data_IF_563385241006
#
_entry.id   IF_563385241006
#
_cell.length_a   1.000
_cell.length_b   1.000
_cell.length_c   1.000
_cell.angle_alpha   90.00
_cell.angle_beta   90.00
_cell.angle_gamma   90.00
#
_symmetry.space_group_name_H-M   'P 1'
#
loop_
_entity.id
_entity.type
_entity.pdbx_description
1 polymer ?
#
# COMPACT_ATOMS: atom_id res chain seq x y z
N UNK A 1 53.16 -25.06 3.91
CA UNK A 1 52.00 -25.44 2.46
C UNK A 1 51.02 -25.50 3.30
N UNK A 2 49.76 -25.00 3.38
CA UNK A 2 48.78 -25.66 3.68
C UNK A 2 47.38 -24.79 3.02
N UNK A 3 46.88 -25.74 2.83
CA UNK A 3 45.33 -25.41 1.90
C UNK A 3 44.37 -24.62 2.27
N UNK A 4 43.84 -23.84 1.87
CA UNK A 4 42.49 -23.02 2.37
C UNK A 4 41.44 -23.88 1.64
N UNK A 5 40.51 -25.10 2.17
CA UNK A 5 39.31 -25.12 1.66
C UNK A 5 38.35 -24.16 0.47
N UNK A 6 37.81 -24.87 -0.25
CA UNK A 6 36.65 -24.10 -1.18
C UNK A 6 35.53 -23.95 -0.58
N UNK A 7 34.73 -23.04 0.44
CA UNK A 7 33.28 -23.15 0.34
C UNK A 7 32.70 -23.12 -0.79
N UNK A 8 30.80 -23.79 -0.57
CA UNK A 8 30.19 -23.52 -1.74
C UNK A 8 29.57 -22.14 -1.99
N UNK A 9 29.04 -21.94 -3.60
CA UNK A 9 29.15 -21.14 -3.93
C UNK A 9 27.63 -20.63 -3.55
N UNK A 10 27.52 -19.13 -2.35
CA UNK A 10 26.68 -18.73 -1.78
C UNK A 10 26.37 -17.79 -2.82
N UNK A 11 24.67 -17.13 -3.09
CA UNK A 11 24.40 -15.90 -3.50
C UNK A 11 25.15 -14.73 -3.89
N UNK A 12 25.82 -14.57 -4.41
CA UNK A 12 26.70 -13.29 -5.30
C UNK A 12 25.53 -12.21 -5.18
N UNK A 13 25.42 -11.75 -4.20
CA UNK A 13 24.33 -9.95 -4.10
C UNK A 13 25.79 -9.39 -4.31
N UNK A 14 26.70 -9.14 -5.33
CA UNK A 14 27.95 -8.03 -5.39
C UNK A 14 27.39 -6.93 -4.62
N UNK A 15 28.11 -6.44 -3.33
CA UNK A 15 27.99 -5.11 -2.94
C UNK A 15 28.23 -4.17 -4.28
N UNK A 16 27.29 -3.54 -4.39
CA UNK A 16 27.18 -2.28 -5.54
C UNK A 16 28.05 -1.11 -4.82
N UNK A 17 28.80 -1.01 -5.61
CA UNK A 17 30.04 0.31 -4.86
C UNK A 17 29.27 1.62 -5.53
N UNK A 18 28.39 2.70 -4.81
CA UNK A 18 27.72 3.62 -5.10
C UNK A 18 28.48 4.84 -5.90
N UNK A 19 29.88 4.58 -6.33
CA UNK A 19 30.78 5.24 -6.68
C UNK A 19 30.78 5.51 -8.06
N UNK A 20 29.96 4.87 -9.16
CA UNK A 20 30.25 4.77 -10.44
C UNK A 20 29.00 5.17 -10.74
N UNK A 21 28.21 5.81 -9.78
CA UNK A 21 26.63 6.50 -10.39
C UNK A 21 26.69 8.48 -10.12
N UNK A 22 26.94 8.79 -11.57
CA UNK A 22 27.11 9.99 -11.52
C UNK A 22 26.08 10.73 -10.76
N UNK A 23 26.37 12.34 -10.05
CA UNK A 23 24.83 12.94 -9.49
C UNK A 23 23.56 13.34 -10.18
N UNK A 24 24.08 13.94 -11.57
CA UNK A 24 23.41 14.44 -12.93
C UNK A 24 22.40 13.39 -13.14
N UNK A 25 22.55 12.37 -12.94
CA UNK A 25 21.98 10.88 -13.30
C UNK A 25 21.05 10.49 -12.21
N UNK A 26 21.41 11.05 -10.65
CA UNK A 26 20.92 10.29 -9.79
C UNK A 26 19.36 11.66 -9.90
N UNK A 27 20.10 12.36 -10.20
CA UNK A 27 18.93 14.06 -9.74
C UNK A 27 17.94 13.63 -10.87
N UNK A 28 18.43 13.58 -12.31
CA UNK A 28 17.01 12.82 -13.27
C UNK A 28 16.29 11.60 -12.74
N UNK A 29 17.40 10.81 -12.44
CA UNK A 29 16.14 9.30 -11.46
C UNK A 29 15.44 9.66 -10.07
N UNK A 30 15.63 11.14 -10.23
CA UNK A 30 15.05 11.18 -8.90
C UNK A 30 13.53 12.35 -9.28
N UNK A 31 13.73 12.99 -10.06
CA UNK A 31 12.69 13.48 -10.84
C UNK A 31 11.50 12.47 -11.90
N UNK A 32 12.38 11.60 -12.16
CA UNK A 32 11.52 10.43 -12.97
C UNK A 32 10.93 9.92 -12.06
N UNK A 33 11.59 9.29 -10.82
CA UNK A 33 10.75 8.45 -10.08
C UNK A 33 9.23 8.99 -9.56
N UNK A 34 9.44 10.62 -9.43
CA UNK A 34 8.71 10.95 -8.43
C UNK A 34 7.43 11.56 -9.33
N UNK A 35 7.82 11.34 -11.21
CA UNK A 35 6.58 11.66 -12.28
C UNK A 35 5.73 10.92 -12.15
N UNK A 36 4.44 11.50 -12.59
CA UNK A 36 3.25 10.63 -12.65
C UNK A 36 2.97 10.28 -14.32
N UNK A 37 3.80 11.38 -15.06
CA UNK A 37 3.90 11.00 -16.29
C UNK A 37 4.38 9.53 -16.99
N UNK A 38 5.11 8.85 -15.92
CA UNK A 38 5.70 7.73 -16.15
C UNK A 38 4.41 6.27 -16.10
N UNK A 39 3.42 6.74 -15.73
CA UNK A 39 2.42 6.39 -14.96
C UNK A 39 2.58 4.60 -14.49
N UNK A 40 3.84 4.73 -13.42
CA UNK A 40 4.15 3.39 -13.39
C UNK A 40 3.23 2.25 -12.85
N UNK A 41 3.36 1.14 -12.78
CA UNK A 41 2.75 0.12 -11.83
C UNK A 41 3.85 -1.06 -11.07
N UNK A 42 3.22 -1.65 -10.25
CA UNK A 42 4.37 -3.00 -9.51
C UNK A 42 3.67 -3.97 -10.08
N UNK A 43 4.65 -5.31 -10.52
CA UNK A 43 4.54 -6.07 -11.01
C UNK A 43 6.01 -7.08 -10.08
N UNK A 44 5.93 -8.35 -10.58
CA UNK A 44 6.62 -9.40 -9.58
C UNK A 44 7.78 -9.40 -10.56
N UNK A 45 9.32 -9.02 -10.03
CA UNK A 45 10.27 -9.05 -10.62
C UNK A 45 11.04 -10.54 -10.12
N UNK A 46 11.21 -11.58 -10.98
CA UNK A 46 11.74 -13.32 -11.02
C UNK A 46 10.07 -14.03 -10.15
N UNK A 47 8.84 -13.12 -10.21
CA UNK A 47 7.95 -14.10 -9.82
C UNK A 47 8.06 -13.90 -8.34
N UNK A 48 8.99 -13.06 -7.41
CA UNK A 48 8.78 -13.24 -5.97
C UNK A 48 9.19 -11.72 -5.65
N UNK A 49 9.67 -10.58 -6.15
CA UNK A 49 10.17 -9.15 -5.74
C UNK A 49 9.33 -8.34 -6.72
N UNK A 50 8.68 -7.56 -5.49
CA UNK A 50 7.90 -6.13 -5.75
C UNK A 50 8.67 -4.96 -6.29
N UNK A 51 8.35 -5.05 -7.78
CA UNK A 51 9.31 -4.14 -8.20
C UNK A 51 7.99 -2.95 -9.36
N UNK A 52 8.62 -1.98 -9.76
CA UNK A 52 7.93 -0.60 -9.66
C UNK A 52 8.34 -0.76 -11.79
N UNK A 53 7.51 -0.71 -12.51
CA UNK A 53 7.80 -0.55 -13.86
C UNK A 53 7.01 0.65 -14.60
N UNK A 54 7.86 0.59 -15.98
CA UNK A 54 6.95 2.07 -16.71
C UNK A 54 7.55 1.31 -18.53
N UNK A 55 7.25 2.10 -19.12
CA UNK A 55 7.41 1.58 -20.50
C UNK A 55 8.15 3.09 -21.43
N UNK A 56 9.31 2.33 -22.13
CA UNK A 56 10.33 3.74 -22.36
C UNK A 56 9.31 5.04 -23.30
N UNK A 57 8.52 4.85 -24.06
CA UNK A 57 8.21 6.29 -24.54
C UNK A 57 7.38 6.80 -23.14
N UNK A 58 7.03 6.64 -22.26
CA UNK A 58 6.69 7.45 -21.18
C UNK A 58 8.02 8.24 -20.14
N UNK A 59 9.07 7.51 -20.14
CA UNK A 59 10.06 8.09 -20.08
C UNK A 59 10.56 9.31 -20.88
N UNK A 60 10.96 8.87 -22.00
CA UNK A 60 11.10 10.42 -23.25
C UNK A 60 10.29 11.19 -22.85
N UNK A 61 9.07 11.08 -23.03
CA UNK A 61 7.91 12.07 -22.71
C UNK A 61 8.43 12.63 -20.99
N UNK A 62 8.79 11.88 -20.31
CA UNK A 62 8.68 12.80 -18.88
C UNK A 62 9.91 13.96 -19.20
N UNK A 63 11.16 12.98 -19.69
CA UNK A 63 12.50 14.05 -20.14
C UNK A 63 11.82 15.60 -20.89
N UNK A 64 11.18 15.03 -21.87
CA UNK A 64 10.82 15.93 -22.84
C UNK A 64 9.51 17.36 -22.49
N UNK A 65 9.17 16.76 -21.05
CA UNK A 65 8.08 17.63 -20.40
C UNK A 65 8.35 19.00 -19.70
N UNK A 66 7.24 19.67 -19.90
CA UNK A 66 7.64 21.43 -19.15
C UNK A 66 7.62 20.92 -17.83
N UNK A 67 7.29 20.17 -17.22
CA UNK A 67 7.42 20.06 -15.79
C UNK A 67 9.57 19.84 -15.75
N UNK A 68 9.94 19.10 -16.34
CA UNK A 68 11.44 18.78 -16.41
C UNK A 68 12.01 19.92 -16.92
N UNK A 69 11.94 20.98 -18.01
CA UNK A 69 11.90 22.11 -18.06
C UNK A 69 12.00 23.26 -17.12
N UNK A 70 10.57 22.90 -16.26
CA UNK A 70 10.67 23.81 -15.15
C UNK A 70 11.17 23.67 -13.71
N UNK A 71 11.54 22.36 -13.41
CA UNK A 71 12.53 22.15 -12.73
C UNK A 71 14.10 22.14 -12.79
N UNK A 72 14.37 22.25 -14.19
CA UNK A 72 16.37 22.50 -15.02
C UNK A 72 16.39 23.49 -14.55
N UNK A 73 15.07 24.90 -14.14
CA UNK A 73 15.96 26.04 -13.92
C UNK A 73 15.83 26.66 -12.82
N UNK A 74 15.88 25.59 -11.85
CA UNK A 74 15.77 25.58 -9.92
C UNK A 74 17.64 25.13 -9.79
N UNK A 75 18.18 25.74 -9.37
CA UNK A 75 19.61 24.99 -9.43
C UNK A 75 19.91 23.57 -8.08
N UNK A 76 18.95 24.07 -7.18
CA UNK A 76 19.05 22.94 -6.12
C UNK A 76 18.50 21.80 -6.78
N UNK A 77 18.11 21.29 -8.14
CA UNK A 77 18.11 20.08 -9.06
C UNK A 77 18.87 19.62 -9.57
N UNK A 78 19.86 20.28 -10.05
CA UNK A 78 20.88 19.98 -11.03
C UNK A 78 20.57 18.98 -12.23
N UNK A 79 19.74 19.58 -12.97
CA UNK A 79 19.26 18.73 -14.11
C UNK A 79 19.58 19.13 -15.18
N UNK A 80 20.36 17.79 -16.27
CA UNK A 80 20.88 17.87 -17.36
C UNK A 80 20.35 18.94 -18.49
N UNK A 81 20.15 19.61 -19.30
CA UNK A 81 19.31 20.30 -20.18
C UNK A 81 19.10 19.36 -21.70
N UNK A 82 17.90 19.32 -21.65
CA UNK A 82 17.32 18.80 -22.99
C UNK A 82 16.54 19.44 -23.73
N UNK A 83 16.99 19.19 -24.83
CA UNK A 83 16.18 19.76 -26.45
C UNK A 83 15.56 18.73 -27.22
N UNK A 84 16.48 17.81 -27.36
CA UNK A 84 16.12 16.91 -28.74
C UNK A 84 15.53 15.58 -27.84
N UNK A 85 14.57 14.31 -28.59
CA UNK A 85 14.91 12.97 -28.51
C UNK A 85 16.34 12.20 -28.24
N UNK A 86 17.38 12.83 -29.14
CA UNK A 86 18.59 11.68 -29.11
C UNK A 86 18.87 12.49 -27.62
N UNK A 87 19.35 13.75 -26.91
CA UNK A 87 19.63 13.86 -25.66
C UNK A 87 18.70 12.81 -24.64
N UNK A 88 17.31 12.98 -24.63
CA UNK A 88 16.84 12.13 -23.85
C UNK A 88 17.09 10.48 -23.94
N UNK A 89 17.61 10.22 -25.48
CA UNK A 89 17.79 8.47 -25.71
C UNK A 89 19.28 8.65 -25.06
N UNK A 90 20.35 9.12 -25.03
CA UNK A 90 21.73 9.78 -24.23
C UNK A 90 21.28 9.45 -22.76
N UNK A 91 20.44 10.06 -22.30
CA UNK A 91 20.36 10.03 -20.71
C UNK A 91 19.68 8.83 -20.62
N UNK A 92 18.69 8.20 -21.24
CA UNK A 92 18.32 7.10 -21.08
C UNK A 92 19.31 5.38 -21.40
N UNK A 93 20.52 5.88 -22.04
CA UNK A 93 21.56 4.65 -21.73
C UNK A 93 22.49 4.64 -21.08
N UNK A 94 22.53 6.39 -20.24
CA UNK A 94 23.13 6.28 -18.95
C UNK A 94 22.47 6.10 -17.46
N UNK A 95 21.35 5.71 -17.65
CA UNK A 95 20.58 5.91 -16.73
C UNK A 95 20.36 3.70 -16.98
N UNK A 96 20.12 3.26 -18.01
CA UNK A 96 20.98 1.86 -17.70
C UNK A 96 22.43 1.26 -17.54
N UNK A 97 23.13 2.00 -17.67
CA UNK A 97 24.54 2.14 -17.69
C UNK A 97 25.04 1.78 -16.22
N UNK A 98 24.45 3.17 -15.65
CA UNK A 98 24.33 3.39 -13.89
C UNK A 98 23.76 2.23 -13.18
N UNK A 99 23.18 1.41 -13.79
CA UNK A 99 22.00 0.49 -13.48
C UNK A 99 21.00 0.69 -12.59
N UNK A 100 20.36 1.89 -12.92
CA UNK A 100 19.21 3.13 -11.94
C UNK A 100 17.93 1.93 -12.30
N UNK A 101 18.07 1.69 -13.71
CA UNK A 101 16.59 0.94 -14.78
C UNK A 101 17.22 -0.30 -15.36
N UNK A 102 16.49 -1.79 -15.64
CA UNK A 102 16.59 -2.69 -15.97
C UNK A 102 15.82 -3.26 -17.06
N UNK A 103 16.26 -3.39 -18.05
CA UNK A 103 15.48 -4.28 -19.39
C UNK A 103 14.34 -5.32 -19.06
N UNK A 104 12.99 -5.34 -19.17
CA UNK A 104 12.47 -6.50 -18.97
C UNK A 104 11.12 -6.73 -19.92
N UNK A 105 10.78 -8.35 -19.41
CA UNK A 105 10.16 -8.64 -20.40
C UNK A 105 9.23 -9.30 -19.80
N UNK A 106 7.68 -8.68 -20.17
CA UNK A 106 6.36 -8.73 -19.17
C UNK A 106 5.85 -9.73 -19.69
N UNK A 107 5.69 -11.07 -19.17
CA UNK A 107 5.42 -12.50 -19.52
C UNK A 107 4.27 -12.30 -19.84
N UNK A 108 3.81 -13.46 -20.44
CA UNK A 108 1.96 -13.58 -20.36
C UNK A 108 1.92 -14.83 -19.94
N UNK A 109 0.49 -15.08 -19.18
CA UNK A 109 0.22 -16.63 -18.15
C UNK A 109 0.74 -18.04 -18.78
N UNK A 110 1.22 -18.02 -20.32
CA UNK A 110 1.47 -19.30 -20.40
C UNK A 110 2.65 -19.51 -20.60
N UNK A 111 3.66 -18.76 -20.42
CA UNK A 111 5.08 -18.15 -20.59
C UNK A 111 5.42 -18.71 -19.19
N UNK A 112 4.96 -17.79 -17.92
CA UNK A 112 4.94 -18.13 -16.53
C UNK A 112 5.06 -19.67 -16.40
N UNK A 113 4.20 -20.60 -17.17
CA UNK A 113 3.66 -21.83 -16.35
C UNK A 113 4.96 -22.64 -16.80
N UNK A 114 5.49 -22.14 -17.88
CA UNK A 114 6.97 -22.87 -18.67
C UNK A 114 7.91 -22.43 -18.08
N UNK A 115 8.28 -22.13 -16.58
CA UNK A 115 9.32 -21.70 -16.08
C UNK A 115 8.98 -22.53 -14.53
N UNK A 116 9.58 -23.53 -14.75
CA UNK A 116 9.79 -24.56 -13.42
C UNK A 116 9.37 -23.54 -12.04
N UNK A 117 8.33 -23.61 -11.12
CA UNK A 117 8.76 -22.76 -9.62
C UNK A 117 7.84 -21.64 -9.99
N UNK A 118 7.32 -21.37 -10.88
CA UNK A 118 6.65 -19.98 -11.37
C UNK A 118 4.82 -20.04 -11.15
N UNK A 119 4.86 -19.33 -9.76
CA UNK A 119 3.12 -19.31 -9.76
C UNK A 119 3.29 -18.30 -10.47
N UNK A 120 1.75 -18.38 -11.56
CA UNK A 120 1.21 -16.74 -12.14
C UNK A 120 0.24 -16.27 -11.01
N UNK A 121 0.32 -14.80 -10.75
CA UNK A 121 -0.60 -14.03 -9.93
C UNK A 121 -1.48 -13.16 -10.82
N UNK A 122 -2.76 -13.21 -10.43
CA UNK A 122 -3.64 -12.51 -11.13
C UNK A 122 -4.07 -11.03 -10.68
N UNK A 123 -3.40 -10.37 -9.95
CA UNK A 123 -3.04 -9.30 -9.20
C UNK A 123 -2.18 -8.24 -10.09
N UNK A 124 -0.60 -8.64 -9.97
CA UNK A 124 0.33 -8.38 -10.15
C UNK A 124 1.07 -9.10 -11.75
N UNK A 125 1.75 -8.31 -13.17
CA UNK A 125 2.34 -9.06 -13.41
C UNK A 125 3.81 -9.87 -13.44
N UNK A 126 4.32 -10.65 -13.88
CA UNK A 126 5.08 -11.41 -13.49
C UNK A 126 6.27 -10.59 -14.65
N UNK A 127 7.42 -10.45 -14.18
CA UNK A 127 8.38 -9.97 -14.97
C UNK A 127 9.45 -10.51 -14.69
N UNK A 128 10.41 -10.62 -16.04
CA UNK A 128 11.65 -11.00 -15.86
C UNK A 128 12.88 -10.29 -16.78
N UNK A 129 13.65 -10.19 -16.66
CA UNK A 129 14.61 -9.48 -16.69
C UNK A 129 15.48 -10.03 -18.20
N UNK A 130 15.66 -8.63 -18.83
CA UNK A 130 16.00 -9.33 -20.88
C UNK A 130 17.64 -8.84 -20.02
N UNK A 131 18.04 -9.00 -20.90
CA UNK A 131 19.51 -9.48 -21.74
C UNK A 131 19.59 -7.91 -22.71
N UNK A 132 18.51 -7.61 -23.20
CA UNK A 132 18.69 -6.98 -24.52
C UNK A 132 17.68 -5.46 -24.08
N UNK A 133 18.10 -4.50 -24.08
CA UNK A 133 17.66 -2.75 -23.98
C UNK A 133 17.15 -2.50 -25.52
N UNK A 134 15.83 -2.69 -25.52
CA UNK A 134 14.85 -2.40 -26.84
C UNK A 134 15.20 -0.98 -26.65
N UNK A 135 15.07 -0.35 -27.65
CA UNK A 135 14.38 1.32 -28.26
C UNK A 135 13.43 1.72 -27.87
N UNK A 136 12.23 0.69 -28.28
CA UNK A 136 11.08 0.13 -28.67
C UNK A 136 10.27 1.03 -27.85
N UNK A 137 8.90 1.54 -28.44
CA UNK A 137 8.17 2.50 -27.61
C UNK A 137 7.25 1.83 -26.59
N UNK A 138 7.43 1.00 -27.13
CA UNK A 138 6.30 -0.27 -25.87
C UNK A 138 7.10 -0.97 -24.97
N UNK A 139 8.57 -1.00 -25.03
CA UNK A 139 9.30 -1.85 -24.31
C UNK A 139 9.48 -1.43 -22.73
N UNK A 140 9.93 -2.32 -21.80
CA UNK A 140 9.02 -2.20 -20.07
C UNK A 140 10.78 -2.00 -19.72
N UNK A 141 10.97 -1.49 -18.77
CA UNK A 141 11.82 -1.20 -17.91
C UNK A 141 11.69 -1.32 -16.51
N UNK A 142 12.09 -1.58 -15.53
CA UNK A 142 11.65 -1.48 -13.84
C UNK A 142 13.13 -0.47 -13.00
N UNK A 143 12.49 -0.23 -12.40
CA UNK A 143 13.10 0.90 -11.19
C UNK A 143 14.38 0.00 -10.64
N UNK A 144 15.46 -0.08 -10.32
CA UNK A 144 16.62 -0.28 -9.96
C UNK A 144 16.94 0.05 -8.99
N UNK A 145 16.69 1.44 -8.83
CA UNK A 145 16.97 2.70 -7.50
C UNK A 145 15.47 3.29 -7.24
N UNK A 146 16.38 2.99 -5.55
CA UNK A 146 15.52 3.40 -4.56
C UNK A 146 16.03 4.69 -4.08
N UNK A 147 14.83 5.69 -4.07
CA UNK A 147 15.03 7.35 -4.14
C UNK A 147 15.26 6.98 -2.19
N UNK A 148 16.31 7.50 -2.13
CA UNK A 148 16.56 7.46 -0.09
C UNK A 148 15.48 8.58 0.51
N UNK A 149 14.96 8.06 1.87
CA UNK A 149 14.07 8.84 2.46
C UNK A 149 14.56 9.56 3.39
N UNK A 150 14.40 11.19 2.93
CA UNK A 150 15.26 12.68 3.50
C UNK A 150 14.86 12.05 5.19
N UNK A 151 13.40 11.77 5.13
CA UNK A 151 12.96 11.37 6.89
C UNK A 151 13.90 10.63 7.87
N UNK A 152 14.46 9.37 6.70
CA UNK A 152 15.29 8.16 7.61
C UNK A 152 16.26 8.59 8.92
N UNK A 153 17.06 9.80 8.52
CA UNK A 153 17.85 10.57 9.55
C UNK A 153 17.11 11.43 10.57
N UNK A 154 15.98 11.75 10.58
CA UNK A 154 15.26 12.49 11.20
C UNK A 154 14.69 11.08 12.54
N UNK A 155 14.30 9.98 11.34
CA UNK A 155 13.81 9.17 12.27
C UNK A 155 14.64 8.41 13.57
N UNK A 156 15.93 8.37 12.82
CA UNK A 156 17.22 7.90 13.37
C UNK A 156 17.39 8.80 14.40
N UNK A 157 17.48 9.86 14.85
CA UNK A 157 17.67 11.15 15.52
C UNK A 157 16.64 11.50 16.46
N UNK A 158 15.62 10.96 16.66
CA UNK A 158 14.49 10.93 17.52
C UNK A 158 14.02 9.74 17.87
N UNK A 159 14.69 8.58 16.97
CA UNK A 159 14.56 7.11 17.96
C UNK A 159 15.72 7.22 19.27
N UNK A 160 16.79 7.91 18.62
CA UNK A 160 18.14 7.74 19.74
C UNK A 160 17.82 9.01 21.09
N UNK A 161 17.06 10.19 20.25
CA UNK A 161 17.00 10.82 21.24
C UNK A 161 15.78 10.56 22.42
N UNK A 162 14.46 9.30 22.25
CA UNK A 162 13.67 8.90 23.13
C UNK A 162 14.66 7.56 23.45
N UNK A 163 15.40 7.16 23.55
CA UNK A 163 16.13 6.08 24.35
C UNK A 163 16.70 6.96 24.95
N UNK A 164 17.83 7.95 24.67
CA UNK A 164 17.84 8.96 25.92
C UNK A 164 17.26 9.46 26.91
N UNK A 165 15.99 9.98 26.41
CA UNK A 165 14.84 10.30 27.50
C UNK A 165 14.74 9.54 28.50
N UNK A 166 14.43 8.03 28.13
CA UNK A 166 13.94 7.12 28.91
C UNK A 166 15.17 7.01 29.51
N UNK A 167 16.44 6.68 29.66
CA UNK A 167 17.31 6.25 30.21
C UNK A 167 17.81 7.30 31.51
N UNK A 168 17.77 8.56 31.26
CA UNK A 168 17.46 10.32 31.34
C UNK A 168 16.27 10.19 32.73
N UNK A 169 15.36 9.61 32.53
CA UNK A 169 14.24 9.38 33.46
C UNK A 169 14.93 9.86 35.01
N UNK A 170 16.01 9.69 36.00
CA UNK A 170 16.63 9.65 37.12
C UNK A 170 17.13 11.13 36.87
N UNK A 171 17.19 11.93 35.73
CA UNK A 171 17.26 13.43 36.07
C UNK A 171 16.04 14.19 35.42
N UNK A 172 14.71 13.85 35.28
CA UNK A 172 13.77 14.18 35.15
C UNK A 172 13.40 15.41 36.07
N UNK A 173 12.51 16.32 35.78
CA UNK A 173 11.75 17.14 36.63
C UNK A 173 10.46 16.51 36.98
N UNK A 174 10.32 17.34 38.64
CA UNK A 174 9.29 16.44 39.74
C UNK A 174 7.77 16.34 38.81
N UNK A 175 7.48 17.65 38.21
CA UNK A 175 6.11 18.15 37.58
C UNK A 175 6.06 16.57 36.38
N UNK A 176 7.28 16.00 35.63
CA UNK A 176 7.36 15.42 34.84
C UNK A 176 7.02 13.91 34.77
N UNK A 177 7.93 13.90 35.97
CA UNK A 177 7.37 12.06 36.91
C UNK A 177 6.42 11.98 37.53
N UNK A 178 5.28 12.80 37.75
CA UNK A 178 3.75 13.27 38.27
C UNK A 178 3.29 13.03 36.94
N UNK A 179 3.62 13.78 36.21
CA UNK A 179 2.91 13.31 34.91
C UNK A 179 2.66 11.82 34.36
N UNK A 180 3.83 11.41 34.30
CA UNK A 180 4.11 9.80 34.02
C UNK A 180 3.20 8.75 35.23
N UNK A 181 3.25 9.52 36.43
CA UNK A 181 2.71 8.51 37.62
C UNK A 181 1.23 8.70 36.77
N UNK A 182 0.49 9.51 37.01
CA UNK A 182 -1.03 9.80 36.83
C UNK A 182 -0.78 9.36 35.74
N UNK A 183 -0.34 9.45 34.15
CA UNK A 183 -0.83 8.93 33.25
C UNK A 183 -0.57 6.96 33.56
N UNK A 184 0.32 6.24 33.97
CA UNK A 184 0.18 5.43 34.31
C UNK A 184 -0.86 4.78 34.99
N UNK A 185 -1.02 5.45 36.13
CA UNK A 185 -2.10 4.84 36.98
C UNK A 185 -3.47 5.30 36.45
N UNK A 186 -3.37 6.29 35.68
CA UNK A 186 -4.41 6.40 34.33
C UNK A 186 -4.74 4.86 33.58
N UNK A 187 -3.61 4.71 32.77
CA UNK A 187 -3.36 3.68 32.09
C UNK A 187 -4.41 2.45 32.83
N UNK A 188 -3.55 2.12 34.14
CA UNK A 188 -3.65 1.28 34.55
C UNK A 188 -5.00 1.06 35.49
N UNK A 189 -5.96 1.95 35.73
CA UNK A 189 -7.40 2.12 35.60
C UNK A 189 -8.74 1.71 34.73
N UNK A 190 -7.73 1.86 33.21
CA UNK A 190 -8.40 1.84 31.79
C UNK A 190 -8.61 0.32 31.62
N UNK A 191 -7.48 -0.12 31.93
CA UNK A 191 -6.89 -1.56 31.86
C UNK A 191 -7.99 -2.73 32.70
N UNK A 192 -7.75 -1.80 34.26
CA UNK A 192 -8.80 -2.10 35.15
C UNK A 192 -10.46 -2.62 35.14
N UNK A 193 -10.70 -1.84 34.71
CA UNK A 193 -12.16 -1.31 33.91
C UNK A 193 -12.43 -2.51 32.68
N UNK A 194 -11.44 -2.25 31.84
CA UNK A 194 -11.73 -3.56 31.02
C UNK A 194 -11.64 -4.85 31.83
N UNK A 195 -10.76 -4.62 32.35
CA UNK A 195 -10.83 -6.78 33.00
C UNK A 195 -12.17 -6.35 33.85
N UNK A 196 -12.93 -5.61 34.59
CA UNK A 196 -13.82 -5.55 35.51
C UNK A 196 -15.25 -5.80 34.32
N UNK A 197 -15.22 -5.09 33.13
CA UNK A 197 -16.16 -5.15 32.24
C UNK A 197 -16.08 -6.83 31.82
N UNK A 198 -15.18 -7.46 31.49
CA UNK A 198 -15.24 -8.59 31.14
C UNK A 198 -15.50 -9.83 31.93
N UNK A 199 -15.41 -9.33 33.60
CA UNK A 199 -15.80 -10.70 34.83
C UNK A 199 -17.03 -10.05 34.70
N UNK A 200 -17.84 -8.90 34.48
CA UNK A 200 -19.12 -8.86 34.44
C UNK A 200 -19.86 -9.81 33.68
N UNK A 201 -19.22 -9.63 31.83
CA UNK A 201 -19.97 -10.29 31.16
C UNK A 201 -19.61 -11.83 31.04
N UNK A 202 -18.64 -12.15 31.95
CA UNK A 202 -18.40 -13.79 32.27
C UNK A 202 -19.04 -13.86 33.43
N UNK A 203 -19.86 -13.51 34.70
CA UNK A 203 -20.55 -13.99 34.85
C UNK A 203 -21.72 -13.84 34.89
N UNK A 204 -22.75 -12.60 34.12
CA UNK A 204 -23.53 -12.32 33.51
C UNK A 204 -23.92 -13.60 32.54
N UNK A 205 -22.72 -14.19 31.33
CA UNK A 205 -22.67 -15.39 30.70
C UNK A 205 -23.13 -16.49 31.01
N UNK A 206 -22.32 -17.31 32.31
CA UNK A 206 -22.00 -18.36 32.63
C UNK A 206 -23.25 -18.33 33.69
N UNK A 207 -24.29 -16.99 34.23
CA UNK A 207 -25.62 -17.37 35.08
C UNK A 207 -26.32 -17.87 33.73
N UNK A 208 -26.73 -16.82 32.82
CA UNK A 208 -27.49 -17.11 31.95
C UNK A 208 -27.45 -18.38 31.39
N UNK A 209 -26.37 -19.40 30.97
CA UNK A 209 -26.23 -20.42 30.08
C UNK A 209 -26.54 -21.23 31.07
N UNK A 210 -26.61 -21.52 32.48
CA UNK A 210 -27.21 -22.36 33.43
C UNK A 210 -28.70 -22.07 33.66
N UNK A 211 -29.20 -20.89 33.51
CA UNK A 211 -30.79 -20.25 33.47
C UNK A 211 -31.35 -20.56 32.66
N UNK A 212 -31.06 -19.85 31.34
CA UNK A 212 -31.54 -20.02 30.38
C UNK A 212 -31.32 -20.92 29.22
N UNK A 213 -31.91 -21.15 28.13
CA UNK A 213 -31.23 -22.16 26.80
C UNK A 213 -30.82 -20.88 25.85
N UNK A 214 -30.99 -19.72 25.86
CA UNK A 214 -30.18 -19.17 24.94
C UNK A 214 -29.21 -18.06 25.98
N UNK A 215 -27.85 -18.11 25.34
CA UNK A 215 -26.75 -17.53 26.47
C UNK A 215 -26.76 -16.46 26.36
N UNK A 216 -26.53 -15.01 27.56
CA UNK A 216 -26.54 -13.56 27.26
C UNK A 216 -25.36 -13.02 27.00
N UNK A 217 -25.01 -12.04 25.98
CA UNK A 217 -23.46 -11.67 25.81
C UNK A 217 -23.62 -10.00 25.96
N UNK A 218 -23.37 -9.90 27.58
CA UNK A 218 -22.92 -7.99 27.45
C UNK A 218 -21.95 -8.09 26.22
N UNK A 219 -21.45 -6.68 25.36
CA UNK A 219 -21.18 -6.21 24.88
C UNK A 219 -20.17 -6.98 23.70
N UNK A 220 -21.63 -7.54 23.31
CA UNK A 220 -20.88 -8.36 22.04
C UNK A 220 -19.63 -8.12 21.66
N UNK A 221 -19.25 -6.78 20.95
CA UNK A 221 -18.28 -6.41 20.15
C UNK A 221 -17.01 -5.99 20.81
N UNK A 222 -16.99 -6.48 22.20
CA UNK A 222 -15.81 -5.50 23.01
C UNK A 222 -14.25 -6.54 23.36
N UNK A 223 -14.55 -7.34 22.10
CA UNK A 223 -13.19 -8.10 21.62
C UNK A 223 -13.50 -8.31 20.40
N UNK A 224 -13.92 -7.96 19.19
CA UNK A 224 -14.13 -7.85 17.79
C UNK A 224 -13.15 -6.64 17.21
N UNK A 225 -12.56 -6.55 15.76
CA UNK A 225 -11.92 -5.61 15.82
C UNK A 225 -12.42 -4.29 15.33
N UNK A 226 -12.78 -3.78 16.12
CA UNK A 226 -13.56 -2.60 16.07
C UNK A 226 -13.26 -1.54 17.23
N UNK A 227 -13.58 0.16 16.85
CA UNK A 227 -13.02 1.34 17.31
C UNK A 227 -13.55 0.68 18.71
N UNK A 228 -12.91 1.46 20.05
CA UNK A 228 -13.36 1.56 21.20
C UNK A 228 -14.58 2.00 21.75
N UNK A 229 -15.42 2.63 20.51
CA UNK A 229 -16.39 3.54 20.80
C UNK A 229 -17.55 2.14 20.30
N UNK A 230 -17.09 1.68 19.64
CA UNK A 230 -18.08 0.23 18.64
C UNK A 230 -17.90 -0.68 19.37
N UNK A 231 -17.04 -1.06 20.41
CA UNK A 231 -16.60 -2.30 21.10
C UNK A 231 -18.24 -1.86 21.94
N UNK A 232 -18.39 -0.93 22.38
CA UNK A 232 -19.59 -0.94 23.60
C UNK A 232 -21.15 -0.73 22.96
N UNK A 233 -20.98 -1.31 21.28
CA UNK A 233 -22.07 -0.89 20.67
C UNK A 233 -22.57 -2.44 20.21
N UNK A 234 -23.59 -2.90 19.70
CA UNK A 234 -24.74 -2.71 21.23
C UNK A 234 -24.35 -2.98 22.22
N UNK A 235 -25.33 -2.86 23.66
CA UNK A 235 -25.08 -2.78 25.19
C UNK A 235 -24.72 -4.94 25.21
N UNK A 236 -25.94 -5.16 24.38
CA UNK A 236 -26.08 -6.28 24.57
C UNK A 236 -26.55 -7.76 23.31
N UNK A 237 -26.36 -8.40 23.49
CA UNK A 237 -26.73 -9.65 22.52
C UNK A 237 -27.39 -10.38 22.82
N UNK A 238 -28.56 -11.50 22.50
CA UNK A 238 -28.94 -12.89 22.98
C UNK A 238 -28.14 -13.68 21.48
N UNK A 239 -27.51 -15.07 22.19
CA UNK A 239 -27.16 -16.14 21.18
C UNK A 239 -28.22 -16.67 20.75
N UNK A 240 -28.26 -16.41 19.60
CA UNK A 240 -29.56 -17.32 18.60
C UNK A 240 -29.55 -18.93 18.27
N UNK A 241 -30.38 -19.68 18.56
CA UNK A 241 -30.33 -21.03 18.45
C UNK A 241 -29.86 -21.64 17.57
N UNK A 242 -29.24 -22.38 17.32
CA UNK A 242 -28.30 -23.11 15.95
C UNK A 242 -29.70 -23.49 15.27
N UNK A 243 -30.37 -23.05 14.68
CA UNK A 243 -31.12 -23.55 13.63
C UNK A 243 -30.28 -23.79 12.52
N UNK A 244 -31.32 -25.33 11.52
CA UNK A 244 -30.14 -25.65 10.89
C UNK A 244 -29.90 -25.05 9.25
N UNK A 245 -28.63 -24.78 8.61
CA UNK A 245 -28.35 -23.82 7.41
C UNK A 245 -29.67 -23.98 6.51
N UNK A 246 -30.09 -22.48 6.80
CA UNK A 246 -30.47 -22.18 5.55
C UNK A 246 -30.19 -20.51 4.49
N UNK A 247 -29.37 -20.75 3.47
CA UNK A 247 -28.89 -19.90 2.97
C UNK A 247 -30.02 -18.69 2.40
N UNK A 248 -30.06 -17.85 3.36
CA UNK A 248 -31.21 -16.30 2.86
C UNK A 248 -30.27 -15.62 1.78
N UNK A 249 -30.63 -15.63 0.74
CA UNK A 249 -29.46 -15.20 -0.55
C UNK A 249 -30.38 -13.37 -1.13
N UNK A 250 -29.22 -12.73 -0.12
CA UNK A 250 -29.39 -11.06 -1.11
C UNK A 250 -30.82 -11.13 -1.81
N UNK A 251 -31.61 -9.82 -1.35
CA UNK A 251 -32.50 -9.82 -2.36
C UNK A 251 -32.62 -8.10 -1.71
N UNK A 252 -33.53 -7.07 -2.51
CA UNK A 252 -32.76 -5.63 -2.80
C UNK A 252 -34.29 -5.51 -3.30
N UNK A 253 -35.15 -4.06 -3.03
CA UNK A 253 -36.15 -3.65 -3.06
C UNK A 253 -37.64 -4.43 -2.93
N UNK A 254 -38.70 -3.90 -3.15
CA UNK A 254 -39.49 -2.43 -2.63
C UNK A 254 -40.49 -2.06 -3.00
N UNK A 255 -41.03 -1.40 -2.33
CA UNK A 255 -41.98 -0.36 -2.55
C UNK A 255 -43.72 -0.84 -2.55
N UNK A 256 -44.09 -0.18 -1.69
CA UNK A 256 -45.83 0.46 -1.41
C UNK A 256 -45.72 1.20 -0.21
N UNK A 257 -45.75 2.44 -0.14
CA UNK A 257 -47.25 2.95 -0.81
C UNK A 257 -48.15 2.81 0.07
N UNK A 258 -49.45 3.42 0.42
CA UNK A 258 -49.52 5.37 0.84
C UNK A 258 -50.61 4.95 1.79
N UNK A 259 -50.90 5.79 2.98
CA UNK A 259 -50.16 7.70 2.45
C UNK A 259 -50.08 8.00 4.51
N UNK A 260 -49.95 9.51 4.55
CA UNK A 260 -51.05 10.56 4.26
C UNK A 260 -50.74 11.80 5.38
N UNK A 261 -51.44 12.71 5.46
CA UNK A 261 -51.36 14.17 6.01
C UNK A 261 -50.58 14.38 7.17
N UNK A 262 -50.00 15.37 7.63
CA UNK A 262 -49.57 16.70 7.45
C UNK A 262 -48.78 17.32 8.28
N UNK A 263 -48.37 18.80 8.17
CA UNK A 263 -48.13 20.16 7.61
C UNK A 263 -47.44 20.80 7.19
N UNK A 264 -46.81 22.23 7.08
CA UNK A 264 -45.72 22.49 7.06
C UNK A 264 -44.58 22.54 5.98
N UNK A 265 -43.36 23.06 5.06
CA UNK A 265 -43.46 24.24 4.33
C UNK A 265 -42.47 25.03 5.59
N UNK A 266 -41.16 25.55 5.03
CA UNK A 266 -40.74 26.40 3.64
C UNK A 266 -39.58 26.27 3.10
N UNK A 267 -39.18 26.72 2.27
CA UNK A 267 -37.56 27.59 1.43
C UNK A 267 -36.73 26.13 1.20
N UNK A 268 -35.62 26.41 0.19
CA UNK A 268 -35.59 27.30 -1.22
C UNK A 268 -35.01 26.44 -2.23
N UNK A 269 -35.36 26.54 -3.14
CA UNK A 269 -34.80 26.65 -4.69
C UNK A 269 -33.59 25.45 -4.91
N UNK A 270 -32.93 24.62 -6.08
CA UNK A 270 -33.40 24.49 -7.49
C UNK A 270 -32.55 24.57 -8.63
N UNK A 271 -33.10 23.45 -9.27
CA UNK A 271 -32.61 23.19 -10.28
C UNK A 271 -30.84 22.81 -10.87
N UNK A 272 -30.51 21.66 -11.66
CA UNK A 272 -31.46 20.88 -12.42
C UNK A 272 -30.15 19.81 -13.38
N UNK A 273 -30.64 18.90 -13.70
CA UNK A 273 -30.59 17.75 -14.88
C UNK A 273 -28.99 17.95 -15.26
N UNK A 274 -28.97 16.37 -15.61
CA UNK A 274 -27.73 16.37 -16.00
C UNK A 274 -26.87 14.49 -16.20
N UNK A 275 -28.10 13.72 -17.11
CA UNK A 275 -27.89 12.38 -17.10
C UNK A 275 -26.70 12.35 -18.07
N UNK A 276 -26.31 10.59 -17.76
CA UNK A 276 -25.42 10.35 -17.95
C UNK A 276 -24.80 8.63 -18.14
N UNK A 277 -25.95 8.14 -18.40
CA UNK A 277 -26.01 5.96 -18.28
C UNK A 277 -24.78 5.32 -18.75
N UNK A 278 -24.66 4.28 -18.35
CA UNK A 278 -23.14 3.54 -18.75
C UNK A 278 -23.68 2.31 -19.19
N UNK A 279 -24.30 1.99 -20.09
CA UNK A 279 -24.88 0.31 -20.67
C UNK A 279 -23.34 -0.22 -19.90
N UNK A 280 -23.80 -1.49 -19.75
CA UNK A 280 -23.08 -2.75 -19.68
C UNK A 280 -23.17 -3.89 -20.58
N UNK A 281 -21.96 -3.61 -21.93
CA UNK A 281 -22.36 -4.74 -22.58
C UNK A 281 -21.59 -6.09 -22.09
N UNK A 282 -22.09 -7.13 -22.48
CA UNK A 282 -21.47 -8.63 -22.62
C UNK A 282 -21.11 -8.97 -24.05
N UNK A 283 -19.52 -9.43 -23.91
CA UNK A 283 -19.11 -9.76 -24.98
C UNK A 283 -19.15 -11.62 -25.29
N UNK A 284 -20.01 -12.04 -25.94
CA UNK A 284 -19.86 -13.50 -25.95
C UNK A 284 -18.67 -13.64 -27.18
N UNK A 285 -18.03 -14.52 -27.25
CA UNK A 285 -16.90 -15.19 -28.37
C UNK A 285 -18.66 -16.27 -29.25
N UNK A 286 -17.68 -15.36 -30.86
CA UNK A 286 -17.72 -16.25 -31.52
C UNK A 286 -16.81 -16.42 -32.43
N UNK A 287 -17.13 -17.74 -32.64
CA UNK A 287 -15.66 -18.08 -33.56
C UNK A 287 -16.10 -18.35 -35.23
N UNK A 288 -15.46 -17.85 -36.15
CA UNK A 288 -15.68 -17.97 -37.44
C UNK A 288 -14.43 -18.06 -38.16
N UNK A 289 -14.16 -19.38 -38.97
CA UNK A 289 -12.63 -20.34 -39.29
C UNK A 289 -13.03 -19.34 -40.47
N UNK A 290 -11.63 -18.89 -41.00
CA UNK A 290 -10.87 -19.32 -42.60
C UNK A 290 -9.91 -18.66 -42.56
#
# INVERSE_FOLDING_TARGET
>A
MSAVPAGPPGSGTVPINPSQRSPLIISVANFLKDNKILKQRTGLLNNTEEAEFFRFKRLQRALLSDEYKKQQKNPKYELIPIKDEEEANKIFLQLLSSQMIIPIDKLHYSEIKQVKGWKPNRSKPTLRPSKKASFEPNGYYVWNYNKPNPFILLYSFLFIAGVFAIILFPLWPMFMRIGVWYLSMGLLCLIGLFFLIAIIRLIIFAITYLVLPQAFWLYPNLFEDCSVIESFKPLYAWDQPKSSKKKSKKSKGGLSESSDSSTSATATGSDSTGSGSTTKRKVVLEEVDE
#
